data_IF_909189787220
#
_entry.id   IF_909189787220
#
_cell.length_a   1.000
_cell.length_b   1.000
_cell.length_c   1.000
_cell.angle_alpha   90.00
_cell.angle_beta   90.00
_cell.angle_gamma   90.00
#
_symmetry.space_group_name_H-M   'P 1'
#
loop_
_entity.id
_entity.type
_entity.pdbx_description
1 polymer ?
#
# COMPACT_ATOMS: atom_id res chain seq x y z
N UNK A 1 29.28 1.68 14.92
CA UNK A 1 28.35 1.11 13.78
C UNK A 1 29.42 1.22 11.94
N UNK A 2 30.48 1.48 12.03
CA UNK A 2 30.93 1.05 10.68
C UNK A 2 30.93 -0.15 9.44
N UNK A 3 30.69 -1.14 10.27
CA UNK A 3 30.74 -2.02 9.89
C UNK A 3 29.49 -2.69 9.28
N UNK A 4 28.23 -2.11 9.59
CA UNK A 4 26.74 -2.52 9.91
C UNK A 4 26.57 -3.59 10.38
N UNK A 5 25.20 -4.37 10.29
CA UNK A 5 24.95 -5.55 11.17
C UNK A 5 25.60 -6.97 10.69
N UNK A 6 25.99 -8.04 11.28
CA UNK A 6 26.48 -8.95 10.71
C UNK A 6 25.32 -9.97 10.26
N UNK A 7 25.27 -11.35 9.61
CA UNK A 7 24.53 -12.18 9.09
C UNK A 7 23.88 -13.01 10.41
N UNK A 8 24.09 -13.07 11.58
CA UNK A 8 23.67 -13.23 12.50
C UNK A 8 22.63 -12.56 13.26
N UNK A 9 23.55 -11.07 13.59
CA UNK A 9 22.59 -10.55 13.90
C UNK A 9 21.14 -9.73 12.67
N UNK A 10 21.20 -9.84 11.42
CA UNK A 10 20.75 -9.69 10.44
C UNK A 10 19.45 -10.83 10.76
N UNK A 11 19.51 -12.31 11.10
CA UNK A 11 18.74 -13.06 11.11
C UNK A 11 17.89 -12.79 12.52
N UNK A 12 18.61 -12.15 13.41
CA UNK A 12 17.75 -12.18 15.11
C UNK A 12 17.03 -10.64 15.04
N UNK A 13 17.22 -9.80 14.10
CA UNK A 13 16.65 -8.62 13.64
C UNK A 13 15.58 -9.10 13.09
N UNK A 14 15.54 -9.90 12.09
CA UNK A 14 14.54 -10.62 11.09
C UNK A 14 13.43 -11.28 11.87
N UNK A 15 13.89 -12.31 12.82
CA UNK A 15 12.90 -12.77 13.82
C UNK A 15 12.49 -12.21 15.17
N UNK A 16 12.73 -11.19 15.16
CA UNK A 16 11.90 -9.74 16.21
C UNK A 16 11.46 -8.91 15.78
N UNK A 17 11.46 -7.96 14.78
CA UNK A 17 10.67 -7.03 13.62
C UNK A 17 10.36 -7.54 12.52
N UNK A 18 10.78 -8.68 12.14
CA UNK A 18 10.30 -9.30 10.87
C UNK A 18 11.23 -8.13 9.49
N UNK A 19 10.82 -8.50 8.18
CA UNK A 19 11.33 -7.70 7.10
C UNK A 19 10.66 -6.61 6.76
N UNK A 20 11.01 -5.42 5.65
CA UNK A 20 10.40 -4.34 5.39
C UNK A 20 9.72 -4.40 3.82
N UNK A 21 8.85 -5.97 4.25
CA UNK A 21 8.37 -6.73 3.35
C UNK A 21 6.77 -6.00 3.76
N UNK A 22 6.05 -5.52 2.77
CA UNK A 22 4.57 -4.67 2.87
C UNK A 22 4.08 -6.22 2.66
N UNK A 23 2.49 -5.99 3.80
CA UNK A 23 1.73 -6.84 3.78
C UNK A 23 1.13 -6.96 2.13
N UNK A 24 1.32 -8.52 1.58
CA UNK A 24 0.20 -8.43 0.52
C UNK A 24 -1.30 -8.23 0.82
N UNK A 25 -1.99 -7.18 -0.30
CA UNK A 25 -3.65 -7.23 -0.28
C UNK A 25 -4.08 -8.58 -0.40
N UNK A 26 -4.91 -8.80 0.33
CA UNK A 26 -5.78 -10.08 0.07
C UNK A 26 -6.59 -9.59 -1.41
N UNK A 27 -6.41 -11.00 -1.80
CA UNK A 27 -7.21 -11.11 -3.37
C UNK A 27 -9.02 -11.26 -2.82
N UNK A 28 -9.66 -10.12 -3.18
CA UNK A 28 -11.12 -10.02 -2.94
C UNK A 28 -11.46 -11.04 -3.82
N UNK A 29 -12.43 -12.33 -3.65
CA UNK A 29 -13.41 -13.14 -4.43
C UNK A 29 -14.54 -12.76 -5.33
N UNK A 30 -14.78 -12.98 -6.46
CA UNK A 30 -15.95 -12.60 -6.80
C UNK A 30 -17.20 -12.01 -6.83
N UNK A 31 -17.47 -13.15 -5.61
CA UNK A 31 -18.76 -12.62 -4.29
C UNK A 31 -18.80 -11.53 -4.05
N UNK A 32 -17.51 -10.85 -3.41
CA UNK A 32 -17.17 -9.63 -2.89
C UNK A 32 -17.77 -8.91 -3.87
N UNK A 33 -17.53 -8.80 -5.12
CA UNK A 33 -18.15 -7.75 -6.28
C UNK A 33 -19.46 -8.13 -6.43
N UNK A 34 -19.63 -9.20 -6.42
CA UNK A 34 -21.24 -9.33 -6.83
C UNK A 34 -22.32 -8.88 -5.52
N UNK A 35 -21.75 -9.26 -4.36
CA UNK A 35 -22.53 -8.48 -3.28
C UNK A 35 -22.36 -6.96 -2.95
N UNK A 36 -20.96 -6.35 -3.28
CA UNK A 36 -21.10 -5.22 -2.93
C UNK A 36 -22.16 -3.96 -4.45
N UNK A 37 -21.97 -5.01 -5.35
CA UNK A 37 -22.45 -4.20 -6.39
C UNK A 37 -24.62 -4.50 -5.99
N UNK A 38 -24.58 -5.85 -5.61
CA UNK A 38 -25.93 -5.96 -5.19
C UNK A 38 -26.65 -5.13 -4.07
N UNK A 39 -25.66 -4.77 -2.83
CA UNK A 39 -25.37 -3.58 -1.86
C UNK A 39 -25.82 -2.52 -2.12
N UNK A 40 -25.46 -1.85 -3.55
CA UNK A 40 -25.08 -0.69 -3.67
C UNK A 40 -26.56 -0.16 -3.72
N UNK A 41 -26.68 1.28 -2.91
CA UNK A 41 -27.84 1.74 -2.63
C UNK A 41 -29.31 2.16 -4.17
N UNK A 42 -28.37 2.25 -5.13
CA UNK A 42 -29.31 2.68 -6.35
C UNK A 42 -29.49 0.98 -6.80
N UNK A 43 -29.07 0.17 -7.19
CA UNK A 43 -29.63 -1.53 -7.26
C UNK A 43 -30.18 -2.02 -5.92
N UNK A 44 -30.52 -1.71 -4.38
CA UNK A 44 -31.41 -2.08 -3.75
C UNK A 44 -32.74 -1.73 -3.93
N UNK A 45 -32.50 -0.29 -4.51
CA UNK A 45 -34.09 0.51 -4.89
C UNK A 45 -34.10 -0.39 -5.76
N UNK A 46 -34.03 -0.79 -6.83
CA UNK A 46 -34.25 -1.34 -8.40
C UNK A 46 -34.95 -2.69 -8.17
N UNK A 47 -33.71 -3.21 -6.78
CA UNK A 47 -33.97 -4.67 -6.43
C UNK A 47 -35.80 -4.52 -5.76
N UNK A 48 -36.12 -3.63 -4.81
CA UNK A 48 -37.06 -3.84 -4.00
C UNK A 48 -38.36 -2.87 -5.29
N UNK A 49 -37.86 -2.37 -6.25
CA UNK A 49 -39.31 -1.71 -7.17
C UNK A 49 -39.57 -3.58 -8.15
N UNK A 50 -38.50 -3.95 -8.51
CA UNK A 50 -38.54 -5.48 -9.07
C UNK A 50 -39.55 -6.00 -8.54
N UNK A 51 -39.20 -6.58 -7.19
CA UNK A 51 -40.24 -7.21 -6.58
C UNK A 51 -41.42 -6.92 -6.08
N UNK A 52 -41.39 -5.89 -6.12
CA UNK A 52 -43.18 -5.01 -5.81
C UNK A 52 -43.67 -5.47 -7.31
N UNK A 53 -43.01 -5.15 -8.28
CA UNK A 53 -43.67 -5.37 -9.56
C UNK A 53 -44.54 -6.58 -9.96
N UNK A 54 -43.28 -7.59 -9.64
CA UNK A 54 -43.03 -8.97 -9.53
C UNK A 54 -44.89 -9.79 -8.66
N UNK A 55 -44.82 -9.53 -7.64
CA UNK A 55 -46.12 -9.05 -6.47
C UNK A 55 -47.49 -8.74 -7.61
N UNK A 56 -47.33 -7.57 -7.78
CA UNK A 56 -48.45 -7.17 -8.79
C UNK A 56 -48.78 -8.07 -10.23
N UNK A 57 -47.87 -8.34 -10.72
CA UNK A 57 -47.37 -9.43 -12.01
C UNK A 57 -48.37 -10.38 -11.43
N UNK A 58 -47.81 -11.14 -10.37
CA UNK A 58 -48.46 -12.41 -10.12
C UNK A 58 -50.22 -12.57 -9.61
N UNK A 59 -50.41 -11.44 -9.40
CA UNK A 59 -51.96 -10.60 -8.84
C UNK A 59 -52.79 -10.47 -10.12
N UNK A 60 -52.18 -10.39 -11.29
CA UNK A 60 -52.60 -9.89 -12.46
C UNK A 60 -52.99 -8.72 -12.85
N UNK A 61 -52.65 -7.61 -12.03
CA UNK A 61 -52.68 -6.40 -12.21
C UNK A 61 -51.72 -5.57 -13.13
N UNK A 62 -50.51 -6.24 -13.63
CA UNK A 62 -49.59 -5.86 -14.70
C UNK A 62 -48.80 -7.12 -15.07
N UNK A 63 -48.06 -6.51 -16.54
CA UNK A 63 -47.25 -7.51 -17.34
C UNK A 63 -46.15 -7.84 -16.43
N UNK A 64 -45.66 -9.39 -16.12
CA UNK A 64 -44.31 -9.88 -15.84
C UNK A 64 -43.08 -9.85 -16.52
N UNK A 65 -43.30 -8.90 -17.94
CA UNK A 65 -42.30 -8.65 -18.96
C UNK A 65 -41.47 -7.81 -18.07
N UNK A 66 -42.04 -6.54 -17.96
CA UNK A 66 -41.51 -5.46 -17.08
C UNK A 66 -40.50 -5.93 -15.81
N UNK A 67 -40.56 -6.32 -14.53
CA UNK A 67 -39.56 -7.00 -13.70
C UNK A 67 -38.86 -7.87 -13.97
N UNK A 68 -39.20 -8.59 -14.91
CA UNK A 68 -37.83 -9.68 -15.94
C UNK A 68 -36.93 -8.78 -16.45
N UNK A 69 -37.40 -7.72 -17.06
CA UNK A 69 -36.39 -6.96 -17.54
C UNK A 69 -35.48 -6.18 -16.81
N UNK A 70 -35.73 -6.00 -15.72
CA UNK A 70 -35.26 -5.73 -14.65
C UNK A 70 -34.23 -6.49 -13.75
N UNK A 71 -34.64 -7.54 -13.67
CA UNK A 71 -33.92 -8.81 -13.53
C UNK A 71 -32.87 -8.99 -14.44
N UNK A 72 -33.00 -8.99 -15.38
CA UNK A 72 -32.35 -9.13 -16.89
C UNK A 72 -31.29 -7.88 -16.36
N UNK A 73 -31.52 -7.06 -16.79
CA UNK A 73 -30.35 -5.73 -16.54
C UNK A 73 -29.69 -5.50 -15.25
N UNK A 74 -30.00 -6.29 -13.84
CA UNK A 74 -29.57 -6.29 -12.85
C UNK A 74 -28.40 -7.43 -13.01
N UNK A 75 -28.37 -8.34 -13.22
CA UNK A 75 -27.88 -9.54 -13.97
C UNK A 75 -26.77 -9.04 -14.19
N UNK A 76 -26.90 -7.84 -16.06
CA UNK A 76 -26.07 -7.65 -16.69
C UNK A 76 -24.95 -6.76 -15.81
N UNK A 77 -25.42 -5.62 -15.15
CA UNK A 77 -24.57 -5.28 -14.26
C UNK A 77 -24.12 -5.39 -13.30
N UNK A 78 -24.32 -6.56 -12.49
CA UNK A 78 -23.80 -7.42 -11.83
C UNK A 78 -22.20 -7.93 -12.28
N UNK A 79 -22.45 -8.59 -13.64
CA UNK A 79 -21.54 -9.33 -14.29
C UNK A 79 -20.70 -7.81 -14.90
N UNK A 80 -20.18 -7.30 -15.01
CA UNK A 80 -20.10 -6.17 -15.66
C UNK A 80 -19.51 -5.50 -14.43
N UNK A 81 -19.93 -5.28 -12.78
CA UNK A 81 -19.02 -5.08 -11.73
C UNK A 81 -18.10 -6.18 -11.66
N UNK A 82 -18.15 -7.06 -11.29
CA UNK A 82 -17.60 -8.64 -11.06
C UNK A 82 -16.34 -8.52 -11.90
N UNK A 83 -16.56 -8.45 -13.39
CA UNK A 83 -15.44 -8.43 -14.58
C UNK A 83 -14.41 -7.13 -14.27
N UNK A 84 -15.32 -6.09 -14.16
CA UNK A 84 -14.52 -4.57 -13.78
C UNK A 84 -13.42 -4.84 -12.76
N UNK A 85 -14.18 -5.63 -11.38
CA UNK A 85 -13.70 -5.45 -9.79
C UNK A 85 -12.32 -6.38 -10.11
N UNK A 86 -12.54 -7.65 -10.44
CA UNK A 86 -11.46 -8.36 -10.93
C UNK A 86 -10.32 -8.15 -11.54
N UNK A 87 -10.72 -7.36 -12.80
CA UNK A 87 -9.81 -6.70 -13.36
C UNK A 87 -8.77 -5.71 -13.14
N UNK A 88 -9.74 -4.68 -12.50
CA UNK A 88 -8.80 -3.53 -11.28
C UNK A 88 -7.75 -4.06 -10.83
N UNK A 89 -8.51 -5.21 -9.65
CA UNK A 89 -7.48 -6.30 -8.82
C UNK A 89 -6.03 -6.82 -9.47
N UNK A 90 -6.79 -7.51 -10.38
CA UNK A 90 -5.49 -7.70 -11.09
C UNK A 90 -4.56 -6.87 -12.04
N UNK A 91 -4.91 -5.94 -12.64
CA UNK A 91 -3.82 -4.89 -12.99
C UNK A 91 -2.99 -4.06 -11.59
N UNK A 92 -3.83 -3.59 -10.70
CA UNK A 92 -3.03 -3.51 -9.10
C UNK A 92 -1.91 -4.20 -8.89
N UNK A 93 -2.12 -5.52 -8.75
CA UNK A 93 -1.18 -6.73 -9.04
C UNK A 93 0.00 -6.54 -9.37
N UNK A 94 -0.45 -6.86 -11.25
CA UNK A 94 0.97 -6.64 -11.92
C UNK A 94 1.32 -4.99 -11.78
N UNK A 95 1.15 -3.93 -11.58
CA UNK A 95 1.30 -3.03 -11.48
C UNK A 95 2.88 -3.02 -10.16
N UNK A 96 1.91 -3.79 -9.13
CA UNK A 96 2.77 -3.86 -7.82
C UNK A 96 3.97 -4.81 -8.26
N UNK A 97 4.28 -6.16 -8.68
CA UNK A 97 4.85 -7.02 -9.50
C UNK A 97 5.80 -6.16 -9.73
N UNK A 98 5.58 -5.22 -11.01
CA UNK A 98 6.74 -4.39 -11.47
C UNK A 98 7.29 -3.80 -10.80
N UNK A 99 6.68 -2.64 -9.85
CA UNK A 99 7.52 -1.92 -8.90
C UNK A 99 8.31 -2.21 -7.75
N UNK A 100 8.12 -3.65 -7.15
CA UNK A 100 8.08 -4.61 -5.79
C UNK A 100 9.93 -4.50 -6.23
N UNK A 101 9.82 -4.90 -6.94
CA UNK A 101 11.50 -5.50 -7.16
C UNK A 101 12.59 -3.59 -7.21
N UNK A 102 12.55 -3.24 -6.39
CA UNK A 102 13.56 -2.30 -6.27
C UNK A 102 14.71 -2.94 -5.32
N UNK A 103 16.38 -2.23 -5.57
CA UNK A 103 17.55 -2.94 -4.88
C UNK A 103 18.58 -1.44 -4.12
N UNK A 104 18.88 -1.63 -2.95
CA UNK A 104 19.29 -0.67 -1.76
C UNK A 104 20.86 -1.34 -1.69
N UNK A 105 22.14 -0.54 -1.51
CA UNK A 105 22.80 -1.00 -0.89
C UNK A 105 23.11 -0.64 0.46
N UNK A 106 23.38 -1.60 1.24
CA UNK A 106 23.92 -1.69 2.77
C UNK A 106 25.19 -1.90 3.32
N UNK A 107 25.17 -1.72 4.02
CA UNK A 107 26.80 -2.35 4.72
C UNK A 107 26.48 -3.65 6.03
N UNK A 108 26.83 -4.48 5.43
CA UNK A 108 26.89 -5.88 6.19
C UNK A 108 28.14 -6.60 6.39
N UNK A 109 28.76 -6.63 7.21
CA UNK A 109 30.14 -8.06 7.50
C UNK A 109 31.61 -6.80 7.50
N UNK A 110 31.11 -5.52 7.44
CA UNK A 110 32.31 -4.82 6.85
C UNK A 110 32.31 -4.40 5.62
N UNK A 111 31.16 -5.32 4.27
CA UNK A 111 31.13 -5.23 3.20
C UNK A 111 29.91 -4.35 2.91
N UNK A 112 29.84 -3.68 1.75
CA UNK A 112 28.09 -3.08 0.78
C UNK A 112 27.88 -3.76 0.74
N UNK A 113 26.75 -4.64 0.19
CA UNK A 113 25.95 -5.35 -0.72
C UNK A 113 24.61 -4.73 -1.32
N UNK A 114 24.40 -5.14 -2.10
CA UNK A 114 23.36 -5.20 -2.59
C UNK A 114 21.76 -6.05 -2.58
N UNK A 115 20.50 -5.08 -1.57
CA UNK A 115 19.49 -6.39 -1.13
C UNK A 115 18.58 -6.17 -2.08
N UNK A 116 17.60 -6.58 -1.99
CA UNK A 116 16.21 -5.77 -2.20
C UNK A 116 15.61 -5.16 -1.29
N UNK A 117 14.82 -4.19 -1.11
CA UNK A 117 14.43 -3.20 -0.19
C UNK A 117 13.78 -4.18 1.01
N UNK A 118 12.79 -5.33 0.45
CA UNK A 118 12.14 -6.30 1.13
C UNK A 118 12.51 -6.51 2.26
N UNK A 119 13.96 -7.19 1.90
CA UNK A 119 14.95 -7.49 2.91
C UNK A 119 15.96 -6.87 3.92
N UNK A 120 15.79 -5.58 4.16
CA UNK A 120 15.82 -4.76 4.91
C UNK A 120 15.35 -5.11 6.34
N UNK A 121 16.26 -4.92 7.12
CA UNK A 121 16.02 -5.28 8.55
C UNK A 121 15.69 -4.23 9.62
N UNK A 122 15.41 -4.15 10.75
CA UNK A 122 16.05 -2.83 11.83
C UNK A 122 17.53 -2.88 12.26
N UNK A 123 18.07 -1.87 11.77
CA UNK A 123 19.03 -1.33 12.34
C UNK A 123 20.59 -1.80 11.05
N UNK A 124 19.95 -2.34 9.95
CA UNK A 124 20.59 -1.98 8.91
C UNK A 124 21.22 -0.71 8.22
N UNK A 125 22.48 -1.33 8.31
CA UNK A 125 23.07 0.98 7.81
C UNK A 125 23.03 0.78 6.16
N UNK A 126 22.30 1.58 5.65
CA UNK A 126 21.48 1.72 4.06
C UNK A 126 22.74 3.22 3.50
N UNK A 127 23.19 2.68 2.00
CA UNK A 127 24.09 3.65 1.69
C UNK A 127 22.81 3.89 0.71
N UNK A 128 22.52 5.53 1.24
CA UNK A 128 22.08 6.30 0.11
C UNK A 128 22.55 7.08 -0.97
N UNK A 129 22.21 7.19 -2.18
CA UNK A 129 23.33 8.14 -3.55
C UNK A 129 21.44 9.24 -3.54
N UNK A 130 22.47 10.52 -3.89
CA UNK A 130 21.65 11.78 -4.64
C UNK A 130 20.44 11.26 -5.35
N UNK A 131 19.44 11.33 -5.20
CA UNK A 131 17.96 10.60 -6.29
C UNK A 131 17.31 9.47 -5.97
N UNK A 132 17.77 9.01 -5.03
CA UNK A 132 17.47 7.54 -4.70
C UNK A 132 16.24 7.86 -3.49
N UNK A 133 15.47 6.94 -3.77
CA UNK A 133 14.35 6.92 -2.95
C UNK A 133 14.67 6.45 -1.71
N UNK A 134 13.90 6.72 -0.63
CA UNK A 134 14.38 6.17 0.91
C UNK A 134 13.50 4.63 1.19
N UNK A 135 13.83 3.34 1.78
CA UNK A 135 12.96 2.77 1.44
C UNK A 135 12.20 2.55 2.89
N UNK A 136 12.83 2.40 3.63
CA UNK A 136 12.74 2.55 4.84
C UNK A 136 12.87 3.22 6.29
N UNK A 137 12.22 3.77 6.83
CA UNK A 137 12.08 5.07 8.07
C UNK A 137 13.80 4.97 8.86
N UNK A 138 14.44 5.57 9.06
CA UNK A 138 15.39 6.05 9.46
C UNK A 138 15.74 6.88 10.09
N UNK A 139 17.53 7.15 10.54
CA UNK A 139 18.16 7.96 10.95
C UNK A 139 19.93 8.11 10.07
N UNK A 140 19.76 9.67 10.04
CA UNK A 140 21.34 9.97 9.48
C UNK A 140 22.13 9.87 10.40
N UNK A 141 23.21 8.46 10.37
CA UNK A 141 24.24 8.24 11.20
C UNK A 141 25.96 9.02 10.69
N UNK A 142 26.08 8.94 9.45
CA UNK A 142 26.68 10.03 8.37
C UNK A 142 26.60 10.42 7.59
N UNK A 143 27.22 11.60 6.73
CA UNK A 143 27.08 12.95 5.46
C UNK A 143 25.89 13.92 6.18
N UNK A 144 25.56 14.01 4.71
CA UNK A 144 24.63 14.92 4.72
C UNK A 144 23.38 14.69 3.39
N UNK A 145 22.80 14.91 3.65
CA UNK A 145 21.47 15.01 2.48
C UNK A 145 20.11 16.03 2.39
N UNK A 146 19.58 16.21 1.20
CA UNK A 146 18.53 17.43 1.16
C UNK A 146 17.43 16.24 0.73
N UNK A 147 16.43 16.19 1.52
CA UNK A 147 15.37 15.19 1.40
C UNK A 147 14.31 16.10 0.92
N UNK A 148 13.18 15.60 -0.34
CA UNK A 148 11.62 16.15 -0.56
C UNK A 148 11.18 15.12 -0.09
N UNK A 149 9.76 15.95 1.23
CA UNK A 149 9.10 15.33 1.98
C UNK A 149 7.78 15.28 1.34
N UNK A 150 7.61 15.87 0.35
CA UNK A 150 6.05 16.59 -0.99
C UNK A 150 5.41 14.69 -0.65
N UNK A 151 5.74 13.73 -0.75
CA UNK A 151 5.15 12.47 -0.79
C UNK A 151 4.44 12.60 0.51
N UNK A 152 4.76 12.94 1.57
CA UNK A 152 4.07 12.85 2.77
C UNK A 152 3.17 13.85 3.46
N UNK A 153 3.73 14.99 3.32
CA UNK A 153 3.52 16.41 4.07
C UNK A 153 3.22 17.73 2.51
N UNK A 154 3.00 16.92 1.51
CA UNK A 154 2.82 17.97 0.65
C UNK A 154 3.50 19.28 0.30
N UNK A 155 4.59 19.26 1.02
CA UNK A 155 5.54 20.56 1.13
C UNK A 155 6.66 19.99 -0.33
N UNK A 156 7.18 20.73 -1.01
CA UNK A 156 7.82 20.24 -2.12
C UNK A 156 9.45 21.16 -1.27
N UNK A 157 9.49 21.82 -0.38
CA UNK A 157 10.69 22.11 -0.15
C UNK A 157 11.46 21.26 0.74
N UNK A 158 12.65 21.33 0.06
CA UNK A 158 13.94 20.27 0.16
C UNK A 158 14.25 20.58 2.08
N UNK A 159 14.11 19.29 2.25
CA UNK A 159 14.70 19.69 3.97
C UNK A 159 15.92 19.11 4.46
N UNK A 160 16.97 19.86 4.67
CA UNK A 160 18.66 19.37 4.86
C UNK A 160 18.55 18.24 6.20
N UNK A 161 19.07 17.04 5.97
CA UNK A 161 19.05 16.18 6.84
C UNK A 161 20.65 15.91 7.23
N UNK A 162 21.00 16.02 9.01
CA UNK A 162 22.19 15.69 9.28
C UNK A 162 21.77 14.65 10.08
N UNK A 163 23.69 14.78 10.66
CA UNK A 163 23.55 13.22 11.99
C UNK A 163 23.34 14.07 12.89
N UNK A 164 22.48 13.32 14.09
CA UNK A 164 22.42 14.15 15.65
C UNK A 164 22.70 13.00 16.29
N UNK A 165 23.63 13.35 17.27
CA UNK A 165 24.17 12.74 18.51
C UNK A 165 23.23 11.69 19.55
N UNK A 166 21.77 12.53 19.20
CA UNK A 166 20.56 12.20 19.90
C UNK A 166 19.41 11.44 19.08
N UNK A 167 19.95 10.74 17.91
CA UNK A 167 18.74 10.35 17.07
C UNK A 167 17.98 8.67 17.87
N UNK A 168 18.63 8.40 18.72
CA UNK A 168 18.30 6.94 19.43
C UNK A 168 16.98 7.56 20.12
N UNK A 169 16.68 8.96 20.47
CA UNK A 169 15.65 9.22 21.10
C UNK A 169 14.51 10.23 20.49
N UNK A 170 14.44 10.31 19.24
CA UNK A 170 13.38 10.90 18.66
C UNK A 170 12.63 10.02 18.83
N UNK A 171 11.28 10.83 18.72
CA UNK A 171 10.15 9.90 18.53
C UNK A 171 9.60 10.03 17.20
N UNK A 172 9.06 9.05 16.54
CA UNK A 172 8.74 8.95 15.22
C UNK A 172 7.32 9.33 15.00
N UNK A 173 6.60 9.29 16.10
CA UNK A 173 5.18 9.26 16.02
C UNK A 173 4.37 10.42 16.21
N UNK A 174 4.98 11.77 15.99
CA UNK A 174 4.95 13.14 16.15
C UNK A 174 4.93 13.52 15.16
N UNK A 175 4.20 14.85 14.76
CA UNK A 175 4.28 15.93 13.29
C UNK A 175 6.08 16.51 13.51
N UNK A 176 6.22 16.68 14.22
CA UNK A 176 7.35 17.39 14.94
C UNK A 176 8.60 16.36 14.21
N UNK A 177 8.17 15.19 13.97
CA UNK A 177 9.62 14.51 13.28
C UNK A 177 9.89 14.49 12.23
N UNK A 178 8.84 15.05 10.92
CA UNK A 178 9.09 15.52 9.78
C UNK A 178 10.37 16.81 9.41
N UNK A 179 10.05 17.53 10.51
CA UNK A 179 10.94 18.78 10.61
C UNK A 179 12.66 18.34 11.26
N UNK A 180 12.55 17.34 12.00
CA UNK A 180 13.35 16.85 12.75
C UNK A 180 14.89 16.70 11.62
N UNK A 181 15.73 17.24 12.05
CA UNK A 181 17.04 17.34 11.05
C UNK A 181 17.56 15.66 10.69
N UNK A 182 17.75 14.80 11.57
CA UNK A 182 18.26 13.47 11.31
C UNK A 182 16.90 12.10 10.71
N UNK A 183 15.78 12.86 10.72
CA UNK A 183 14.97 11.81 10.60
C UNK A 183 14.28 11.56 9.16
N UNK A 184 14.63 10.10 8.73
CA UNK A 184 14.46 10.11 7.19
C UNK A 184 13.11 9.34 7.45
N UNK A 185 12.26 9.67 6.12
CA UNK A 185 10.86 8.40 6.03
C UNK A 185 11.24 8.13 4.86
N UNK A 186 10.31 6.48 4.86
CA UNK A 186 10.32 5.87 3.68
C UNK A 186 9.35 6.60 2.36
N UNK A 187 9.94 6.26 1.29
CA UNK A 187 9.05 6.85 0.52
C UNK A 187 9.06 9.06 -0.12
N UNK A 188 10.32 9.40 0.75
CA UNK A 188 10.80 10.22 0.15
C UNK A 188 11.93 9.96 -0.95
N UNK A 189 12.54 11.09 -1.04
CA UNK A 189 13.90 11.34 -2.10
C UNK A 189 14.67 12.36 -2.18
#
# INVERSE_FOLDING_TARGET
MKNGLSNEQVEESRRLHGSNKLPEPELKKWYHFAKEALTEPITMILIIIALFQLVLGAMGVMSLSEPVMIIVVLAIVTEIAVKTGLGIQKSAAELRAKTAVRYCDVVRDGSVQTINKDDLVVGDLVLLRTGQEIFADGFIVEGEISVNNAAINGETKECRKIPSANYKHVKTTSTAAYTDQCSLFAGTV
#
